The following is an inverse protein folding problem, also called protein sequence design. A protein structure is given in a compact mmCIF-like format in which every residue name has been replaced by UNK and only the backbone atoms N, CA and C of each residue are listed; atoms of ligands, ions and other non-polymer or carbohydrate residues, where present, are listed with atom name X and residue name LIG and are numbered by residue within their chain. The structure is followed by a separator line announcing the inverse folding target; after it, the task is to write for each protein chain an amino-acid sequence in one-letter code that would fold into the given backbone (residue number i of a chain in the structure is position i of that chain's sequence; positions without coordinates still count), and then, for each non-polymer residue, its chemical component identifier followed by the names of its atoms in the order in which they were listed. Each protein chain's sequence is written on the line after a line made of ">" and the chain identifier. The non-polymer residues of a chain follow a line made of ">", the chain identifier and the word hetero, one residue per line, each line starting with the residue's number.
data_IF_572616640141
#
_entry.id   IF_572616640141
#
_cell.length_a   1.000
_cell.length_b   1.000
_cell.length_c   1.000
_cell.angle_alpha   90.00
_cell.angle_beta   90.00
_cell.angle_gamma   90.00
#
_symmetry.space_group_name_H-M   'P 1'
#
loop_
_entity.id
_entity.type
_entity.pdbx_description
1 polymer ?
#
# COMPACT_ATOMS: atom_id res chain seq x y z
N UNK A 1 54.46 -12.65 43.57
CA UNK A 1 53.86 -10.94 43.63
C UNK A 1 54.51 -9.81 43.30
N UNK A 2 54.27 -9.12 42.47
CA UNK A 2 54.71 -7.86 41.88
C UNK A 2 54.91 -8.03 39.86
N UNK A 3 53.98 -7.28 39.34
CA UNK A 3 53.88 -6.10 38.29
C UNK A 3 54.46 -7.38 37.36
N UNK A 4 54.13 -7.01 35.97
CA UNK A 4 53.02 -5.61 35.43
C UNK A 4 52.05 -5.97 34.19
N UNK A 5 51.04 -5.68 33.92
CA UNK A 5 50.42 -5.46 32.64
C UNK A 5 51.28 -5.33 30.78
N UNK A 6 51.57 -6.10 30.08
CA UNK A 6 51.67 -5.27 29.20
C UNK A 6 50.50 -5.71 28.32
N UNK A 7 49.38 -4.54 27.87
CA UNK A 7 48.57 -4.46 27.37
C UNK A 7 48.76 -5.08 25.61
N UNK A 8 48.03 -6.19 25.91
CA UNK A 8 48.07 -6.39 23.83
C UNK A 8 46.44 -6.54 23.75
N UNK A 9 46.48 -4.94 22.66
CA UNK A 9 45.72 -4.94 21.38
C UNK A 9 44.46 -5.73 21.66
N UNK A 10 43.21 -5.45 21.90
CA UNK A 10 41.65 -5.75 21.36
C UNK A 10 40.59 -4.21 20.97
N UNK A 11 40.82 -3.75 20.31
CA UNK A 11 39.41 -2.92 20.06
C UNK A 11 38.91 -3.84 19.32
N UNK A 12 37.89 -4.50 19.66
CA UNK A 12 36.50 -4.76 19.05
C UNK A 12 35.95 -3.63 18.73
N UNK A 13 36.04 -3.51 17.37
CA UNK A 13 34.77 -2.75 16.46
C UNK A 13 33.74 -2.34 17.10
N UNK A 14 33.23 -1.05 17.03
CA UNK A 14 32.15 -0.37 17.59
C UNK A 14 31.05 -0.53 16.37
N UNK A 15 30.41 -1.79 16.13
CA UNK A 15 29.54 -2.60 15.21
C UNK A 15 28.62 -1.65 15.10
N UNK A 16 28.33 -0.42 14.50
CA UNK A 16 27.29 0.41 14.53
C UNK A 16 26.07 -0.51 13.02
N UNK A 17 25.62 -1.17 13.55
CA UNK A 17 24.12 -1.57 13.41
C UNK A 17 23.63 -0.80 12.30
N UNK A 18 24.07 -0.60 11.31
CA UNK A 18 22.87 -0.26 10.43
C UNK A 18 21.92 -1.22 9.93
N UNK A 19 21.07 -1.02 10.75
CA UNK A 19 19.63 -1.56 10.44
C UNK A 19 18.54 -0.64 9.27
N UNK A 20 19.09 -0.30 8.05
CA UNK A 20 18.37 -0.03 7.19
C UNK A 20 17.67 -1.54 7.04
N UNK A 21 16.42 -1.47 7.13
CA UNK A 21 15.66 -2.31 6.28
C UNK A 21 13.99 -2.56 6.96
N UNK A 22 13.13 -2.18 6.53
CA UNK A 22 11.93 -1.94 6.40
C UNK A 22 11.25 -0.79 7.84
N UNK A 23 11.51 -0.04 7.56
CA UNK A 23 10.44 0.98 7.96
C UNK A 23 9.15 0.82 7.53
N UNK A 24 8.60 0.78 8.54
CA UNK A 24 6.66 0.36 8.69
C UNK A 24 6.60 1.39 7.72
N UNK A 25 6.00 1.15 6.64
CA UNK A 25 5.09 1.80 5.90
C UNK A 25 3.53 2.32 6.63
N UNK A 26 3.58 3.86 7.93
CA UNK A 26 2.75 3.67 8.81
C UNK A 26 1.36 4.06 7.62
N UNK A 27 0.86 2.85 7.32
CA UNK A 27 -0.07 2.11 6.17
C UNK A 27 -1.23 3.59 6.49
N UNK A 28 -1.90 4.16 5.58
CA UNK A 28 -3.00 4.96 5.21
C UNK A 28 -3.66 5.78 6.79
N UNK A 29 -2.96 5.88 7.84
CA UNK A 29 -3.22 5.95 8.92
C UNK A 29 -3.69 7.78 9.47
N UNK A 30 -3.46 8.76 8.34
CA UNK A 30 -3.42 10.19 8.24
C UNK A 30 -4.59 10.59 6.89
N UNK A 31 -5.64 11.02 7.64
CA UNK A 31 -6.18 11.23 6.22
C UNK A 31 -5.53 12.52 4.91
N UNK A 32 -4.91 13.49 5.66
CA UNK A 32 -4.41 14.21 4.53
C UNK A 32 -3.25 13.52 3.79
N UNK A 33 -2.55 12.30 4.25
CA UNK A 33 -2.06 11.50 3.06
C UNK A 33 -2.74 11.25 1.96
N UNK A 34 -4.17 11.17 1.56
CA UNK A 34 -4.63 11.37 0.63
C UNK A 34 -5.77 12.35 0.05
N UNK A 35 -6.25 12.79 1.03
CA UNK A 35 -7.13 14.20 0.81
C UNK A 35 -6.73 15.48 1.44
N UNK A 36 -7.07 16.08 0.39
CA UNK A 36 -6.79 18.12 1.02
C UNK A 36 -7.40 18.55 1.94
N UNK A 37 -6.53 19.73 3.04
CA UNK A 37 -6.94 19.64 4.17
C UNK A 37 -8.56 20.35 3.95
N UNK A 38 -9.21 20.04 4.83
CA UNK A 38 -10.82 20.13 5.18
C UNK A 38 -11.69 18.92 6.05
N UNK A 39 -13.21 18.69 5.50
CA UNK A 39 -13.78 17.18 5.32
C UNK A 39 -13.50 16.53 4.22
N UNK A 40 -12.47 15.50 4.90
CA UNK A 40 -12.16 14.09 3.56
C UNK A 40 -13.42 14.14 2.71
N UNK A 41 -13.49 13.98 1.65
CA UNK A 41 -14.93 13.17 0.70
C UNK A 41 -14.16 13.15 -0.82
N UNK A 42 -14.96 12.02 -1.53
CA UNK A 42 -14.14 11.71 -2.96
C UNK A 42 -13.73 12.88 -3.66
N UNK A 43 -14.53 13.97 -3.39
CA UNK A 43 -14.18 15.25 -4.20
C UNK A 43 -12.78 15.83 -3.94
N UNK A 44 -12.05 16.01 -2.49
CA UNK A 44 -11.15 16.30 -2.16
C UNK A 44 -9.67 15.75 -2.28
N UNK A 45 -9.37 14.71 -3.53
CA UNK A 45 -8.42 13.94 -3.38
C UNK A 45 -7.06 14.31 -3.85
N UNK A 46 -6.02 14.08 -3.14
CA UNK A 46 -5.08 15.67 -3.51
C UNK A 46 -4.23 14.91 -4.88
N UNK A 47 -4.91 13.22 -5.59
CA UNK A 47 -4.67 13.33 -7.14
C UNK A 47 -5.73 12.06 -7.47
N UNK A 48 -5.50 11.55 -8.29
CA UNK A 48 -6.18 10.55 -9.01
C UNK A 48 -6.71 9.28 -7.57
N UNK A 49 -7.24 8.63 -8.10
CA UNK A 49 -7.26 7.62 -6.90
C UNK A 49 -6.27 6.12 -7.20
N UNK A 50 -6.38 6.43 -8.14
CA UNK A 50 -5.02 4.98 -8.75
C UNK A 50 -3.63 5.69 -8.19
N UNK A 51 -3.57 6.97 -9.01
CA UNK A 51 -2.29 7.76 -8.46
C UNK A 51 -2.06 7.91 -7.03
N UNK A 52 -2.89 8.64 -5.71
CA UNK A 52 -2.80 7.87 -4.78
C UNK A 52 -2.41 6.84 -4.39
N UNK A 53 -2.35 5.92 -5.03
CA UNK A 53 -2.62 4.37 -4.06
C UNK A 53 -1.02 3.76 -4.64
N UNK A 54 -0.57 4.22 -5.94
CA UNK A 54 1.01 4.16 -6.86
C UNK A 54 2.10 4.82 -6.18
N UNK A 55 2.07 6.00 -5.51
CA UNK A 55 2.82 6.93 -4.44
C UNK A 55 3.31 6.36 -3.86
N UNK A 56 3.01 5.08 -2.93
CA UNK A 56 3.55 4.28 -1.75
C UNK A 56 3.39 2.99 -2.17
N UNK A 57 2.28 2.28 -3.52
CA UNK A 57 2.45 0.76 -3.74
C UNK A 57 2.78 0.99 -5.54
N UNK A 58 4.45 1.69 -5.68
CA UNK A 58 4.50 1.30 -6.83
C UNK A 58 4.77 0.39 -7.66
N UNK A 59 4.87 -0.63 -6.76
CA UNK A 59 4.73 -2.30 -8.22
C UNK A 59 3.37 -3.12 -7.98
N UNK A 60 2.54 -2.49 -7.73
CA UNK A 60 1.31 -2.82 -7.62
C UNK A 60 0.58 -2.64 -9.31
N UNK A 61 1.59 -2.25 -10.55
CA UNK A 61 0.81 -1.95 -11.41
C UNK A 61 2.23 -2.33 -12.37
N UNK A 62 2.94 -3.77 -12.06
CA UNK A 62 3.76 -4.14 -12.55
C UNK A 62 2.83 -5.26 -13.41
N UNK A 63 3.98 -6.76 -14.38
CA UNK A 63 3.16 -7.54 -14.78
C UNK A 63 2.44 -8.23 -13.89
N UNK A 64 1.55 -9.26 -14.34
CA UNK A 64 0.46 -9.73 -13.01
C UNK A 64 -0.11 -9.16 -12.38
N UNK A 65 0.16 -8.13 -11.88
CA UNK A 65 -0.99 -7.10 -11.27
C UNK A 65 -2.56 -6.92 -11.99
N UNK A 66 -3.71 -6.97 -11.69
CA UNK A 66 -4.89 -6.65 -12.39
C UNK A 66 -4.84 -5.13 -12.65
N UNK A 67 -5.07 -5.20 -14.08
CA UNK A 67 -5.43 -3.80 -14.50
C UNK A 67 -6.14 -3.12 -14.18
N UNK A 68 -5.94 -1.44 -13.77
CA UNK A 68 -7.36 -0.34 -13.11
C UNK A 68 -7.26 0.64 -14.35
N UNK A 69 -8.35 1.59 -13.49
CA UNK A 69 -8.06 2.77 -14.76
C UNK A 69 -8.71 2.07 -16.12
N UNK A 70 -9.07 1.34 -16.60
CA UNK A 70 -10.04 0.90 -17.61
C UNK A 70 -11.49 0.61 -17.54
N UNK A 71 -12.14 1.37 -18.44
CA UNK A 71 -13.59 1.43 -18.66
C UNK A 71 -13.98 0.05 -18.28
N UNK A 72 -15.09 -0.11 -17.71
CA UNK A 72 -16.31 -1.22 -17.62
C UNK A 72 -17.47 -1.41 -17.86
N UNK A 73 -17.54 -1.82 -18.80
CA UNK A 73 -19.42 -2.10 -19.90
C UNK A 73 -19.89 -3.00 -19.24
N UNK A 74 -19.77 -3.83 -18.26
CA UNK A 74 -20.55 -5.04 -17.78
C UNK A 74 -21.20 -4.58 -16.96
N UNK A 75 -22.51 -4.69 -16.91
CA UNK A 75 -23.61 -4.72 -16.06
C UNK A 75 -24.51 -5.94 -15.92
N UNK A 76 -25.22 -6.26 -14.55
CA UNK A 76 -24.82 -5.69 -13.53
C UNK A 76 -23.75 -5.70 -12.72
N UNK A 77 -22.94 -4.91 -12.46
CA UNK A 77 -21.97 -5.40 -11.20
C UNK A 77 -22.22 -4.67 -9.77
N UNK A 78 -22.25 -5.89 -8.58
CA UNK A 78 -22.16 -4.73 -6.84
C UNK A 78 -20.79 -3.93 -6.64
N UNK A 79 -19.88 -4.08 -7.17
CA UNK A 79 -18.43 -3.56 -7.03
C UNK A 79 -18.64 -2.28 -7.61
N UNK A 80 -18.01 -1.11 -6.45
CA UNK A 80 -17.77 0.50 -6.90
C UNK A 80 -17.36 0.77 -8.22
N UNK A 81 -17.81 1.29 -9.47
CA UNK A 81 -17.23 1.88 -10.05
C UNK A 81 -16.76 3.44 -10.27
N UNK A 82 -15.90 4.22 -10.78
CA UNK A 82 -15.66 5.56 -10.53
C UNK A 82 -16.14 6.21 -12.16
N UNK A 83 -17.40 6.70 -11.99
CA UNK A 83 -17.81 6.92 -13.59
C UNK A 83 -17.82 5.97 -14.54
N UNK A 84 -18.35 4.80 -14.18
CA UNK A 84 -17.70 3.35 -14.75
C UNK A 84 -16.54 2.77 -15.04
N UNK A 85 -15.44 3.53 -14.65
CA UNK A 85 -14.43 3.06 -14.22
C UNK A 85 -13.61 2.00 -13.24
N UNK A 86 -13.23 1.12 -13.51
CA UNK A 86 -12.36 0.30 -12.22
C UNK A 86 -11.28 0.94 -12.03
N UNK A 87 -10.77 1.07 -10.48
CA UNK A 87 -9.90 1.53 -9.62
C UNK A 87 -9.56 0.46 -8.65
N UNK A 88 -8.20 1.10 -8.06
CA UNK A 88 -7.49 0.17 -7.33
C UNK A 88 -8.47 0.38 -5.84
N UNK A 89 -9.68 1.11 -6.15
CA UNK A 89 -11.14 1.13 -5.08
C UNK A 89 -12.53 0.91 -5.47
N UNK A 90 -12.10 -0.37 -7.03
CA UNK A 90 -13.48 -0.96 -7.19
C UNK A 90 -13.06 -2.32 -6.16
N UNK A 91 -11.95 -3.04 -5.78
CA UNK A 91 -11.95 -3.77 -5.07
C UNK A 91 -11.14 -3.65 -3.81
N UNK A 92 -10.53 -2.54 -3.58
CA UNK A 92 -10.01 -2.43 -2.19
C UNK A 92 -10.34 -1.51 -1.51
N UNK A 93 -10.89 -1.28 -0.35
CA UNK A 93 -11.38 0.02 0.91
C UNK A 93 -10.60 0.34 1.67
N UNK A 94 -9.73 1.69 1.06
CA UNK A 94 -8.66 2.35 1.50
C UNK A 94 -9.00 2.90 2.74
N UNK A 95 -10.51 2.78 3.89
CA UNK A 95 -10.60 2.75 5.12
C UNK A 95 -10.67 1.59 5.89
N UNK A 96 -10.38 0.62 5.23
CA UNK A 96 -10.84 -0.68 6.17
C UNK A 96 -9.80 -1.14 7.08
N UNK A 97 -9.69 -1.31 8.26
CA UNK A 97 -8.89 -2.29 9.07
C UNK A 97 -8.32 -3.14 8.73
N UNK A 98 -7.34 -3.31 8.53
CA UNK A 98 -7.01 -5.38 8.09
C UNK A 98 -6.91 -5.05 6.77
N UNK A 99 -7.76 -6.78 6.20
CA UNK A 99 -8.28 -6.90 4.94
C UNK A 99 -8.71 -6.23 4.05
N UNK A 100 -8.08 -4.80 3.22
CA UNK A 100 -9.13 -4.24 2.67
C UNK A 100 -9.92 -4.74 1.38
N UNK A 101 -9.36 -6.18 0.97
CA UNK A 101 -10.67 -6.69 0.12
C UNK A 101 -12.06 -6.33 0.18
N UNK A 102 -12.67 -5.84 -0.90
CA UNK A 102 -14.32 -6.08 -0.46
C UNK A 102 -15.26 -7.39 -0.13
N UNK A 103 -14.34 -8.81 -0.71
CA UNK A 103 -14.90 -9.93 -1.35
C UNK A 103 -13.50 -10.20 -1.44
N UNK A 104 -14.19 -11.80 -0.60
CA UNK A 104 -12.74 -13.15 -0.54
C UNK A 104 -12.27 -13.42 -2.28
N UNK A 105 -11.42 -14.18 -2.58
CA UNK A 105 -11.11 -14.42 -3.79
C UNK A 105 -11.31 -15.67 -3.96
N UNK A 106 -12.45 -16.46 -4.62
CA UNK A 106 -12.11 -16.19 -5.97
C UNK A 106 -13.85 -15.49 -6.14
N UNK A 107 -14.64 -14.79 -5.53
CA UNK A 107 -15.75 -14.49 -5.42
C UNK A 107 -15.47 -12.99 -6.08
N UNK A 108 -14.85 -12.44 -5.35
CA UNK A 108 -14.42 -11.03 -6.00
C UNK A 108 -14.26 -10.68 -7.25
N UNK A 109 -13.35 -11.95 -8.23
CA UNK A 109 -12.49 -11.94 -9.50
C UNK A 109 -13.80 -12.36 -10.70
N UNK A 110 -14.59 -12.79 -9.99
CA UNK A 110 -15.57 -13.90 -10.59
C UNK A 110 -16.86 -12.84 -10.88
N UNK A 111 -16.81 -12.03 -10.30
CA UNK A 111 -17.95 -11.04 -10.55
C UNK A 111 -17.67 -10.33 -11.76
N UNK A 112 -16.46 -10.30 -12.45
CA UNK A 112 -16.32 -9.82 -13.84
C UNK A 112 -16.18 -11.32 -14.64
N UNK A 113 -15.03 -12.13 -14.27
CA UNK A 113 -14.57 -13.20 -14.91
C UNK A 113 -15.40 -13.71 -14.49
N UNK A 114 -16.32 -14.28 -15.28
CA UNK A 114 -17.49 -15.28 -15.28
C UNK A 114 -17.04 -16.29 -16.43
N UNK A 115 -16.56 -17.96 -15.41
CA UNK A 115 -16.05 -19.40 -16.14
C UNK A 115 -17.00 -19.72 -16.97
#
# INVERSE_FOLDING_TARGET
>A
MKRMQKYHTLLPALALLLAVGATPVAGHQQCWDCHEPGTPSASNLKQSLSGLCINCHQTRVDAGEHAVDIPVNTAPMTLPLQAGVMTCVTCHDPHAQGVALRMSDPELCQTCHRQ
#
